data_IF_833945716072
#
_entry.id   IF_833945716072
#
_cell.length_a   1.000
_cell.length_b   1.000
_cell.length_c   1.000
_cell.angle_alpha   90.00
_cell.angle_beta   90.00
_cell.angle_gamma   90.00
#
_symmetry.space_group_name_H-M   'P 1'
#
loop_
_entity.id
_entity.type
_entity.pdbx_description
1 polymer ?
#
# COMPACT_ATOMS: atom_id res chain seq x y z
N UNK A 1 7.32 -6.14 15.66
CA UNK A 1 6.19 -5.67 16.67
C UNK A 1 5.03 -4.81 16.65
N UNK A 2 5.38 -3.37 16.30
CA UNK A 2 4.33 -2.29 16.08
C UNK A 2 3.63 -2.74 14.46
N UNK A 3 4.38 -3.18 13.86
CA UNK A 3 3.74 -3.53 12.44
C UNK A 3 2.66 -4.56 12.70
N UNK A 4 3.42 -5.39 13.20
CA UNK A 4 2.80 -6.78 13.28
C UNK A 4 1.27 -6.77 14.19
N UNK A 5 1.61 -5.74 15.03
CA UNK A 5 0.13 -5.58 15.63
C UNK A 5 -0.61 -4.83 15.40
N UNK A 6 -0.45 -3.64 14.70
CA UNK A 6 -1.26 -2.66 13.30
C UNK A 6 -2.26 -3.88 12.50
N UNK A 7 -1.29 -4.52 12.12
CA UNK A 7 -1.65 -5.41 11.37
C UNK A 7 -2.99 -6.09 11.67
N UNK A 8 -2.57 -6.71 12.66
CA UNK A 8 -3.84 -8.16 13.94
C UNK A 8 -4.59 -6.73 13.89
N UNK A 9 -4.89 -5.65 14.51
CA UNK A 9 -5.56 -4.94 14.13
C UNK A 9 -6.97 -4.43 13.24
N UNK A 10 -5.91 -4.30 12.32
CA UNK A 10 -6.59 -4.02 11.22
C UNK A 10 -7.51 -5.26 10.52
N UNK A 11 -6.71 -6.55 10.29
CA UNK A 11 -7.41 -7.27 10.48
C UNK A 11 -8.99 -8.01 10.81
N UNK A 12 -8.56 -7.45 12.36
CA UNK A 12 -10.20 -7.33 13.65
C UNK A 12 -11.04 -6.83 13.06
N UNK A 13 -10.82 -5.10 12.35
CA UNK A 13 -11.74 -4.65 11.56
C UNK A 13 -12.73 -5.03 10.72
N UNK A 14 -12.23 -5.56 9.77
CA UNK A 14 -12.84 -6.08 8.95
C UNK A 14 -13.55 -7.65 8.87
N UNK A 15 -13.69 -8.33 10.29
CA UNK A 15 -14.53 -9.22 10.49
C UNK A 15 -15.46 -9.14 11.77
N UNK A 16 -15.76 -7.63 11.72
CA UNK A 16 -16.80 -6.58 12.63
C UNK A 16 -18.03 -7.45 12.47
N UNK A 17 -19.01 -7.95 13.18
CA UNK A 17 -20.00 -9.00 13.35
C UNK A 17 -21.21 -7.88 12.75
N UNK A 18 -21.00 -6.45 12.19
CA UNK A 18 -21.98 -5.32 11.63
C UNK A 18 -22.33 -5.35 10.25
N UNK A 19 -21.26 -6.16 9.77
CA UNK A 19 -21.18 -5.71 8.18
C UNK A 19 -19.79 -5.01 8.00
N UNK A 20 -18.76 -5.57 7.52
CA UNK A 20 -17.46 -5.40 7.79
C UNK A 20 -17.27 -3.86 6.92
N UNK A 21 -16.23 -3.47 8.03
CA UNK A 21 -15.35 -2.22 6.67
C UNK A 21 -14.89 -2.48 5.76
N UNK A 22 -15.48 -1.74 4.55
CA UNK A 22 -14.64 -2.23 3.56
C UNK A 22 -12.97 -1.93 3.49
N UNK A 23 -12.45 -2.97 2.98
CA UNK A 23 -10.64 -3.05 3.00
C UNK A 23 -10.18 -1.37 2.19
N UNK A 24 -10.55 -0.72 1.74
CA UNK A 24 -10.34 0.28 1.33
C UNK A 24 -11.46 1.74 1.49
N UNK A 25 -11.83 1.83 2.56
CA UNK A 25 -12.30 3.34 3.03
C UNK A 25 -12.18 4.07 1.67
N UNK A 26 -13.59 5.16 0.95
CA UNK A 26 -13.21 5.97 0.36
C UNK A 26 -12.34 6.62 0.65
N UNK A 27 -11.46 7.42 -0.30
CA UNK A 27 -10.44 9.01 0.53
C UNK A 27 -11.09 9.70 0.83
N UNK A 28 -12.49 10.18 0.39
CA UNK A 28 -12.76 11.20 1.18
C UNK A 28 -12.98 10.83 2.51
N UNK A 29 -13.11 9.73 3.21
CA UNK A 29 -13.40 9.30 4.63
C UNK A 29 -12.48 8.85 5.23
N UNK A 30 -11.54 8.21 4.40
CA UNK A 30 -10.05 7.86 5.16
C UNK A 30 -9.44 8.97 6.07
N UNK A 31 -9.76 10.79 5.69
CA UNK A 31 -9.40 11.54 6.36
C UNK A 31 -9.51 11.64 8.18
N UNK A 32 -11.62 11.56 7.83
CA UNK A 32 -12.29 12.07 9.08
C UNK A 32 -12.77 10.81 10.14
N UNK A 33 -13.04 9.65 9.73
CA UNK A 33 -13.17 9.05 10.62
C UNK A 33 -11.66 7.98 10.96
N UNK A 34 -10.93 8.80 11.40
CA UNK A 34 -9.28 7.78 11.20
C UNK A 34 -9.50 6.79 12.90
N UNK A 35 -9.50 5.34 12.58
CA UNK A 35 -9.41 4.64 13.87
C UNK A 35 -8.19 4.93 14.68
N UNK A 36 -8.76 5.20 15.99
CA UNK A 36 -7.62 6.20 16.70
C UNK A 36 -6.15 5.07 17.06
N UNK A 37 -6.01 3.85 16.91
CA UNK A 37 -4.80 2.92 16.88
C UNK A 37 -4.45 3.09 15.97
N UNK A 38 -5.01 3.10 14.51
CA UNK A 38 -3.86 3.34 13.55
C UNK A 38 -3.05 4.82 13.29
N UNK A 39 -3.58 6.10 13.91
CA UNK A 39 -3.14 6.79 14.35
C UNK A 39 -2.05 6.91 14.77
N UNK A 40 -1.86 6.34 16.32
CA UNK A 40 -0.98 5.71 17.26
C UNK A 40 0.15 5.01 16.64
N UNK A 41 0.16 4.18 15.85
CA UNK A 41 1.18 2.97 14.72
C UNK A 41 1.63 4.01 14.07
N UNK A 42 0.88 4.85 13.26
CA UNK A 42 1.58 6.11 12.81
C UNK A 42 2.53 7.04 13.62
N UNK A 43 2.20 7.71 14.54
CA UNK A 43 2.77 8.68 15.70
C UNK A 43 3.93 7.60 16.12
N UNK A 44 4.16 6.28 16.33
CA UNK A 44 5.09 5.56 16.44
C UNK A 44 6.11 5.35 15.53
N UNK A 45 5.78 5.24 14.26
CA UNK A 45 6.87 5.09 13.02
C UNK A 45 7.08 5.96 12.87
N UNK A 46 6.41 6.89 12.87
CA UNK A 46 6.45 8.80 12.55
C UNK A 46 7.91 9.16 13.51
N UNK A 47 8.02 8.62 14.75
CA UNK A 47 8.66 8.97 15.55
C UNK A 47 10.27 7.91 15.24
N UNK A 48 9.86 6.83 14.84
CA UNK A 48 10.92 6.09 14.89
C UNK A 48 11.76 6.03 13.56
N UNK A 49 11.31 6.78 12.58
CA UNK A 49 11.57 6.89 11.47
C UNK A 49 12.79 8.17 11.36
N UNK A 50 12.15 9.29 12.40
CA UNK A 50 13.73 9.72 13.17
C UNK A 50 14.76 9.05 12.65
N UNK A 51 15.14 7.63 13.06
CA UNK A 51 16.12 7.27 14.25
C UNK A 51 16.74 5.56 13.36
N UNK A 52 15.22 5.43 12.73
CA UNK A 52 16.13 4.06 11.87
C UNK A 52 14.62 3.58 10.75
N UNK A 53 14.61 5.01 9.69
CA UNK A 53 14.39 4.79 8.93
C UNK A 53 14.49 3.75 7.78
N UNK A 54 15.43 3.59 7.47
CA UNK A 54 16.41 2.27 6.76
C UNK A 54 15.72 0.91 7.35
N UNK A 55 15.93 0.70 8.37
CA UNK A 55 14.93 -0.50 9.00
C UNK A 55 13.47 -0.87 9.10
N UNK A 56 12.88 0.34 9.00
CA UNK A 56 11.22 0.71 8.89
C UNK A 56 11.20 0.26 7.38
N UNK A 57 11.69 1.21 6.42
CA UNK A 57 11.67 0.79 4.78
C UNK A 57 11.96 -0.32 4.75
N UNK A 58 12.99 -1.30 4.92
CA UNK A 58 13.45 -2.91 5.01
C UNK A 58 11.98 -3.75 5.18
N UNK A 59 11.59 -3.69 6.82
CA UNK A 59 10.66 -4.32 7.20
C UNK A 59 9.21 -4.07 6.55
N UNK A 60 8.86 -2.66 6.34
CA UNK A 60 7.70 -2.56 5.15
C UNK A 60 7.64 -3.35 3.90
N UNK A 61 8.87 -3.00 3.10
CA UNK A 61 9.19 -3.87 1.88
C UNK A 61 9.07 -5.05 1.87
N UNK A 62 9.88 -5.79 3.48
CA UNK A 62 9.69 -7.30 3.61
C UNK A 62 8.33 -7.94 3.45
N UNK A 63 7.18 -6.69 4.37
CA UNK A 63 5.80 -7.38 4.52
C UNK A 63 5.05 -7.25 3.47
N UNK A 64 5.31 -6.25 2.41
CA UNK A 64 4.59 -6.24 1.19
C UNK A 64 5.26 -7.45 0.62
N UNK A 65 6.38 -8.29 0.29
CA UNK A 65 6.88 -9.45 -0.51
C UNK A 65 6.24 -10.47 0.21
N UNK A 66 6.30 -10.86 1.47
CA UNK A 66 5.36 -11.89 2.38
C UNK A 66 3.98 -11.73 2.03
N UNK A 67 3.20 -10.68 1.49
CA UNK A 67 2.15 -10.67 1.31
C UNK A 67 1.20 -10.94 0.08
N UNK A 68 2.58 -11.11 -0.68
CA UNK A 68 2.50 -11.86 -2.00
C UNK A 68 2.58 -13.08 -2.53
N UNK A 69 3.31 -13.64 -1.50
CA UNK A 69 3.63 -15.25 -1.35
C UNK A 69 2.25 -15.74 -1.48
N UNK A 70 2.21 -17.46 -2.36
CA UNK A 70 0.77 -17.92 -2.42
C UNK A 70 -0.21 -18.34 -1.24
N UNK A 71 0.58 -18.83 -0.09
CA UNK A 71 -0.33 -19.68 0.88
C UNK A 71 -0.49 -18.36 1.61
N UNK A 72 -1.74 -17.62 1.07
CA UNK A 72 -2.28 -16.60 1.73
C UNK A 72 -3.05 -16.66 2.51
N UNK A 73 -2.68 -16.34 3.76
CA UNK A 73 -3.62 -16.08 5.24
C UNK A 73 -4.18 -14.80 5.15
N UNK A 74 -5.37 -14.57 6.04
CA UNK A 74 -6.12 -13.47 6.07
C UNK A 74 -5.47 -12.36 6.27
N UNK A 75 -4.62 -12.50 7.03
CA UNK A 75 -3.08 -11.55 7.45
C UNK A 75 -2.66 -11.14 6.56
N UNK A 76 -1.98 -11.80 5.33
CA UNK A 76 -1.33 -11.34 4.37
C UNK A 76 -2.57 -11.07 3.46
N UNK A 77 -3.67 -10.98 2.80
CA UNK A 77 -4.79 -10.52 2.01
C UNK A 77 -4.95 -9.10 2.65
N UNK A 78 -4.87 -9.03 4.29
CA UNK A 78 -4.97 -7.50 4.60
C UNK A 78 -3.45 -6.60 4.55
N UNK A 79 -2.05 -7.28 4.55
CA UNK A 79 -1.10 -6.23 4.39
C UNK A 79 -1.29 -5.24 3.09
N UNK A 80 -1.56 -5.49 2.12
CA UNK A 80 -1.36 -4.26 0.84
C UNK A 80 -2.11 -3.55 1.40
N UNK A 81 -3.26 -3.35 1.97
CA UNK A 81 -4.49 -2.54 2.57
C UNK A 81 -4.35 -1.84 3.62
N UNK A 82 -3.52 -2.39 4.52
CA UNK A 82 -2.92 -1.60 5.72
C UNK A 82 -1.66 -1.19 5.36
N UNK A 83 -0.71 -0.97 4.42
CA UNK A 83 0.71 -0.55 3.99
C UNK A 83 -0.07 0.75 3.35
N UNK A 84 -0.78 0.37 2.52
CA UNK A 84 -1.47 1.61 1.61
C UNK A 84 -1.66 2.38 2.65
N UNK A 85 -2.62 2.56 3.86
CA UNK A 85 -3.33 3.23 4.91
C UNK A 85 -2.49 3.48 5.62
N UNK A 86 -1.33 2.82 5.92
CA UNK A 86 -0.45 3.61 6.73
C UNK A 86 0.27 5.05 5.73
N UNK A 87 0.68 4.46 4.52
CA UNK A 87 1.36 5.69 4.11
C UNK A 87 0.45 6.49 3.79
N UNK A 88 -0.87 6.74 3.27
CA UNK A 88 -1.74 7.71 3.45
C UNK A 88 -1.97 8.59 4.74
N UNK A 89 -1.68 8.03 5.62
CA UNK A 89 -1.56 8.66 7.12
C UNK A 89 0.05 9.38 7.42
N UNK A 90 0.81 9.20 6.56
CA UNK A 90 1.91 9.67 6.97
C UNK A 90 2.95 9.68 5.58
N UNK A 91 2.73 11.19 5.49
CA UNK A 91 4.04 11.48 4.45
C UNK A 91 5.32 11.33 4.48
N UNK A 92 6.09 10.92 5.69
CA UNK A 92 7.22 10.90 5.74
C UNK A 92 7.73 9.34 5.65
N UNK A 93 6.89 8.12 6.02
CA UNK A 93 6.70 7.56 5.39
C UNK A 93 6.58 7.21 3.76
N UNK A 94 5.56 7.56 3.31
CA UNK A 94 5.25 7.48 1.69
C UNK A 94 6.21 8.06 0.95
N UNK A 95 7.28 9.14 1.59
CA UNK A 95 9.02 9.98 1.11
C UNK A 95 9.77 8.69 1.16
N UNK A 96 9.60 7.76 2.06
CA UNK A 96 10.58 7.17 2.41
C UNK A 96 10.33 5.28 1.39
N UNK A 97 9.18 5.03 1.60
CA UNK A 97 9.12 3.71 0.30
C UNK A 97 8.75 3.89 -0.45
N UNK A 98 8.55 4.95 -1.34
CA UNK A 98 7.55 5.37 -2.70
C UNK A 98 9.04 5.48 -3.50
N UNK A 99 10.08 5.45 -3.30
CA UNK A 99 11.52 5.37 -4.18
C UNK A 99 12.01 3.75 -4.55
N UNK A 100 11.72 3.33 -3.14
CA UNK A 100 12.24 1.99 -3.66
C UNK A 100 11.15 0.97 -4.03
N UNK A 101 9.36 1.50 -3.63
CA UNK A 101 8.78 0.56 -4.44
C UNK A 101 8.49 0.51 -5.60
N UNK A 102 8.89 1.46 -6.46
CA UNK A 102 9.19 1.40 -8.15
C UNK A 102 10.18 0.35 -8.73
N UNK A 103 11.33 0.26 -7.70
CA UNK A 103 12.28 -0.66 -7.66
C UNK A 103 11.90 -2.30 -7.80
N UNK A 104 10.92 -2.11 -6.66
CA UNK A 104 10.06 -3.65 -6.32
C UNK A 104 9.13 -3.63 -7.41
N UNK A 105 8.81 -2.89 -8.15
CA UNK A 105 7.65 -3.42 -8.91
C UNK A 105 7.95 -4.09 -10.13
N UNK A 106 8.73 -5.53 -9.98
CA UNK A 106 8.89 -6.11 -11.14
C UNK A 106 7.66 -6.72 -11.67
N UNK A 107 8.05 -7.43 -13.18
CA UNK A 107 6.93 -7.86 -13.41
C UNK A 107 6.18 -8.94 -12.66
N UNK A 108 6.96 -9.85 -12.18
CA UNK A 108 6.52 -10.96 -10.84
C UNK A 108 5.67 -10.42 -10.08
N UNK A 109 5.93 -8.89 -9.24
CA UNK A 109 5.07 -8.52 -8.47
C UNK A 109 4.04 -8.15 -8.80
N UNK A 110 3.72 -7.29 -9.92
CA UNK A 110 3.06 -7.09 -11.01
C UNK A 110 1.47 -7.92 -10.88
N UNK A 111 2.00 -9.47 -11.30
CA UNK A 111 1.56 -10.27 -11.52
C UNK A 111 0.61 -10.89 -10.52
N UNK A 112 1.38 -11.03 -9.20
CA UNK A 112 1.18 -11.05 -8.04
C UNK A 112 0.23 -10.39 -7.50
N UNK A 113 0.27 -9.09 -7.61
CA UNK A 113 -0.57 -8.28 -7.49
C UNK A 113 -1.64 -8.18 -7.77
N UNK A 114 -1.66 -8.41 -9.26
CA UNK A 114 -3.04 -8.55 -9.80
C UNK A 114 -3.88 -10.04 -9.66
N UNK A 115 -3.08 -10.74 -9.53
CA UNK A 115 -3.83 -11.96 -8.77
C UNK A 115 -4.37 -11.97 -6.92
N UNK A 116 -3.62 -10.85 -6.22
CA UNK A 116 -4.13 -10.48 -5.38
C UNK A 116 -5.15 -9.88 -5.02
N UNK A 117 -5.18 -9.04 -5.54
CA UNK A 117 -6.74 -7.52 -5.86
C UNK A 117 -7.85 -8.56 -6.85
N UNK A 118 -7.68 -9.69 -7.95
CA UNK A 118 -8.26 -10.60 -8.66
C UNK A 118 -9.87 -10.82 -8.08
N UNK A 119 -9.55 -10.85 -7.02
CA UNK A 119 -10.85 -11.97 -5.98
C UNK A 119 -11.35 -10.81 -5.41
N UNK A 120 -11.13 -9.51 -5.17
CA UNK A 120 -11.80 -8.34 -4.63
C UNK A 120 -13.07 -7.67 -5.02
N UNK A 121 -14.25 -7.56 -4.60
CA UNK A 121 -15.20 -6.73 -5.15
C UNK A 121 -14.87 -5.26 -5.71
N UNK A 122 -15.52 -5.06 -7.04
CA UNK A 122 -15.45 -4.03 -7.94
C UNK A 122 -15.65 -2.39 -7.20
N UNK A 123 -16.14 -2.25 -5.98
CA UNK A 123 -16.30 -0.81 -4.81
C UNK A 123 -14.60 -1.00 -4.13
N UNK A 124 -14.13 -2.58 -3.97
CA UNK A 124 -12.65 -1.84 -2.96
C UNK A 124 -11.84 -1.88 -4.19
N UNK A 125 -11.74 -1.94 -5.30
CA UNK A 125 -11.29 -1.68 -6.51
C UNK A 125 -11.20 0.05 -6.66
N UNK A 126 -12.34 0.57 -7.16
CA UNK A 126 -12.42 1.31 -7.44
C UNK A 126 -12.25 2.42 -6.28
N UNK A 127 -12.07 2.16 -5.21
CA UNK A 127 -11.44 2.69 -3.51
C UNK A 127 -9.85 2.48 -3.66
N UNK A 128 -9.80 1.41 -4.12
CA UNK A 128 -8.16 1.43 -3.72
C UNK A 128 -7.44 1.88 -5.21
N UNK A 129 -7.90 2.38 -6.22
CA UNK A 129 -7.74 3.30 -6.90
C UNK A 129 -7.67 4.69 -6.54
N UNK A 130 -8.39 5.26 -5.73
CA UNK A 130 -8.65 6.27 -5.22
C UNK A 130 -7.52 6.58 -4.26
N UNK A 131 -7.25 6.00 -3.56
CA UNK A 131 -6.22 5.61 -2.41
C UNK A 131 -4.45 5.78 -2.99
N UNK A 132 -4.37 5.13 -4.22
CA UNK A 132 -3.17 5.32 -4.85
C UNK A 132 -2.98 6.43 -5.90
N UNK A 133 -4.29 7.03 -6.71
CA UNK A 133 -4.22 8.47 -6.83
C UNK A 133 -3.82 9.78 -5.93
N UNK A 134 -4.44 9.55 -4.53
CA UNK A 134 -3.97 10.37 -3.84
C UNK A 134 -2.54 10.23 -2.71
N UNK A 135 -1.95 8.74 -3.26
CA UNK A 135 -0.85 8.77 -2.82
C UNK A 135 0.03 9.46 -3.68
N UNK A 136 -0.11 9.63 -5.17
CA UNK A 136 0.82 9.93 -6.06
C UNK A 136 0.98 11.32 -5.79
N UNK A 137 -0.46 12.13 -5.37
CA UNK A 137 -1.09 13.15 -5.59
C UNK A 137 0.16 13.98 -4.37
N UNK A 138 0.18 13.15 -2.99
CA UNK A 138 0.56 13.29 -1.63
C UNK A 138 2.21 12.98 -2.02
N UNK A 139 3.18 12.50 -2.98
CA UNK A 139 4.15 11.83 -3.56
C UNK A 139 4.87 13.16 -4.01
N UNK A 140 5.87 14.29 -3.15
CA UNK A 140 6.78 15.07 -3.74
C UNK A 140 7.86 14.25 -4.29
N UNK A 141 8.51 13.49 -3.49
CA UNK A 141 9.56 12.62 -3.64
C UNK A 141 9.64 11.67 -4.54
N UNK A 142 10.50 11.04 -5.59
CA UNK A 142 10.31 10.21 -6.58
C UNK A 142 8.97 10.11 -7.09
N UNK A 143 7.94 11.08 -7.45
CA UNK A 143 6.52 11.15 -8.26
C UNK A 143 7.11 11.15 -9.73
N UNK A 144 7.71 11.62 -10.30
CA UNK A 144 8.66 11.69 -11.69
C UNK A 144 9.17 9.94 -12.01
N UNK A 145 9.75 9.56 -11.12
CA UNK A 145 10.00 7.81 -11.56
C UNK A 145 8.69 7.14 -11.44
N UNK A 146 7.62 7.20 -10.33
CA UNK A 146 6.33 6.56 -10.27
C UNK A 146 5.24 6.89 -11.84
N UNK A 147 5.54 8.11 -12.07
CA UNK A 147 4.70 8.96 -13.63
C UNK A 147 5.38 7.87 -14.79
N UNK A 148 6.73 7.79 -14.89
CA UNK A 148 7.34 7.38 -15.96
C UNK A 148 7.16 5.49 -15.76
N UNK A 149 7.29 4.85 -14.56
CA UNK A 149 6.77 3.82 -14.71
C UNK A 149 5.15 3.54 -14.84
N UNK A 150 4.29 4.04 -14.75
CA UNK A 150 3.15 3.95 -14.83
C UNK A 150 3.18 4.07 -16.52
N UNK A 151 3.63 5.36 -17.48
CA UNK A 151 3.69 5.31 -18.72
C UNK A 151 3.84 4.26 -19.17
N UNK A 152 5.34 3.52 -19.10
CA UNK A 152 6.10 2.71 -19.06
C UNK A 152 5.51 1.39 -19.33
N UNK A 153 4.48 1.04 -17.95
CA UNK A 153 3.73 -0.35 -17.66
C UNK A 153 2.92 -0.09 -18.92
N UNK A 154 2.03 1.20 -18.92
CA UNK A 154 0.44 1.33 -19.62
C UNK A 154 0.86 1.50 -21.27
N UNK A 155 2.34 1.72 -21.95
CA UNK A 155 2.66 1.42 -22.88
C UNK A 155 2.55 0.11 -23.23
N UNK A 156 1.43 -0.40 -24.15
CA UNK A 156 1.71 -1.11 -25.09
C UNK A 156 3.32 -1.59 -25.51
N UNK A 157 3.44 -2.69 -25.35
CA UNK A 157 5.13 -2.97 -26.52
C UNK A 157 4.46 -2.52 -28.08
N UNK A 158 4.32 -1.46 -27.95
CA UNK A 158 4.39 -0.67 -29.69
C UNK A 158 5.92 -1.23 -30.26
N UNK A 159 5.93 -2.03 -30.70
CA UNK A 159 6.14 -2.59 -32.16
C UNK A 159 7.60 -1.80 -32.61
N UNK A 160 8.70 -2.70 -32.33
CA UNK A 160 9.70 -2.53 -33.37
C UNK A 160 9.57 -1.59 -34.18
N UNK A 161 10.23 -0.42 -33.90
CA UNK A 161 10.41 0.67 -35.18
C UNK A 161 11.89 0.57 -35.61
N UNK A 162 12.02 -0.24 -36.93
CA UNK A 162 13.11 -0.36 -37.41
C UNK A 162 13.61 0.76 -37.60
N UNK A 163 14.94 0.88 -38.38
CA UNK A 163 15.38 2.21 -38.31
C UNK A 163 15.05 3.30 -39.09
#
# INVERSE_FOLDING_TARGET
RVLSCGLKDFCARGVSPGGGEPLFPPAAAAADKRAPKIASVVGILGHLASRHSGSIKQELLRMFHDSLTPARDQHQKAAVPFLLQLAVMSPPLLGAVSSELVDSLKPNVLNQLHQHFASLPREDLENMVGVVVHLLCQTSAGAYRILQFLVNTAMPASVITPP
#
